data_IF_522257778044
#
_entry.id   IF_522257778044
#
_cell.length_a   1.000
_cell.length_b   1.000
_cell.length_c   1.000
_cell.angle_alpha   90.00
_cell.angle_beta   90.00
_cell.angle_gamma   90.00
#
_symmetry.space_group_name_H-M   'P 1'
#
loop_
_entity.id
_entity.type
_entity.pdbx_description
1 polymer ?
#
# COMPACT_ATOMS: atom_id res chain seq x y z
N UNK A 1 12.74 1.98 -12.73
CA UNK A 1 11.69 1.30 -11.62
C UNK A 1 11.65 0.32 -11.69
N UNK A 2 11.90 -0.89 -11.20
CA UNK A 2 11.73 -2.22 -10.89
C UNK A 2 10.72 -2.70 -9.86
N UNK A 3 9.41 -3.36 -9.79
CA UNK A 3 9.20 -4.02 -8.95
C UNK A 3 9.23 -5.27 -8.21
N UNK A 4 9.69 -5.70 -7.07
CA UNK A 4 9.70 -6.79 -6.91
C UNK A 4 9.34 -7.65 -5.45
N UNK A 5 8.80 -8.92 -5.37
CA UNK A 5 8.35 -8.99 -4.02
C UNK A 5 9.30 -8.86 -2.62
N UNK A 6 8.25 -8.28 -1.92
CA UNK A 6 8.76 -8.35 -0.20
C UNK A 6 9.88 -9.92 0.16
N UNK A 7 10.88 -9.53 0.84
CA UNK A 7 11.80 -10.53 0.89
C UNK A 7 12.32 -10.40 2.56
N UNK A 8 12.97 -11.13 3.09
CA UNK A 8 13.40 -10.91 4.10
C UNK A 8 15.04 -9.45 3.87
N UNK A 9 15.20 -10.13 2.52
CA UNK A 9 16.93 -9.25 2.28
C UNK A 9 16.49 -7.79 2.45
N UNK A 10 14.60 -7.07 1.99
CA UNK A 10 14.30 -5.83 2.37
C UNK A 10 13.76 -5.25 4.11
N UNK A 11 13.74 -6.55 4.38
CA UNK A 11 13.00 -6.32 5.99
C UNK A 11 13.11 -4.69 6.76
N UNK A 12 15.08 -4.79 6.75
CA UNK A 12 15.38 -3.46 7.69
C UNK A 12 14.62 -2.04 6.73
N UNK A 13 15.17 -1.79 5.65
CA UNK A 13 14.85 -1.51 4.74
C UNK A 13 13.16 -0.14 4.67
N UNK A 14 12.33 -1.54 4.49
CA UNK A 14 10.75 -1.08 3.90
C UNK A 14 10.13 -1.00 5.51
N UNK A 15 10.87 -1.68 6.65
CA UNK A 15 10.98 -0.91 8.17
C UNK A 15 11.01 0.41 8.40
N UNK A 16 12.34 0.60 8.39
CA UNK A 16 12.57 2.05 8.47
C UNK A 16 11.96 3.03 7.34
N UNK A 17 11.35 2.80 5.60
CA UNK A 17 10.71 3.77 4.73
C UNK A 17 8.58 3.41 5.75
N UNK A 18 8.82 2.26 6.45
CA UNK A 18 7.30 3.04 7.30
C UNK A 18 7.27 3.48 8.43
N UNK A 19 8.42 3.48 9.35
CA UNK A 19 8.68 4.48 10.14
C UNK A 19 8.50 5.99 9.70
N UNK A 20 8.92 6.39 8.79
CA UNK A 20 8.71 7.49 8.02
C UNK A 20 7.45 7.63 7.46
N UNK A 21 7.00 6.80 6.78
CA UNK A 21 5.30 6.73 6.27
C UNK A 21 4.37 7.29 7.37
N UNK A 22 4.41 5.81 8.67
CA UNK A 22 3.41 6.31 9.64
C UNK A 22 3.64 7.69 10.58
N UNK A 23 4.59 7.92 10.29
CA UNK A 23 4.99 9.38 11.38
C UNK A 23 4.64 10.19 10.49
N UNK A 24 4.16 10.36 9.04
CA UNK A 24 3.54 11.22 8.24
C UNK A 24 2.33 11.64 8.14
N UNK A 25 2.02 12.89 7.73
CA UNK A 25 0.37 13.50 7.64
C UNK A 25 -0.55 12.50 7.06
N UNK A 26 0.11 11.51 6.19
CA UNK A 26 -0.68 10.59 5.03
C UNK A 26 -1.42 9.14 5.87
N UNK A 27 -0.61 9.00 6.78
CA UNK A 27 -1.18 7.67 8.07
C UNK A 27 -1.50 8.50 8.87
N UNK A 28 -2.94 8.06 9.45
CA UNK A 28 -4.41 9.30 10.51
C UNK A 28 -3.86 8.25 11.82
N UNK A 29 -3.50 6.82 11.88
CA UNK A 29 -3.60 6.09 12.86
C UNK A 29 -2.02 5.55 13.37
N UNK A 30 -1.30 5.82 14.05
CA UNK A 30 0.01 5.73 14.27
C UNK A 30 0.22 4.12 15.10
N UNK A 31 0.79 3.39 14.27
CA UNK A 31 1.30 2.00 14.15
C UNK A 31 2.30 1.69 15.43
N UNK A 32 2.30 0.99 16.19
CA UNK A 32 3.51 0.35 17.10
C UNK A 32 4.63 0.04 16.45
N UNK A 33 5.67 -0.24 16.68
CA UNK A 33 6.79 -1.06 15.58
C UNK A 33 6.98 -2.48 15.83
N UNK A 34 5.71 -2.58 16.52
CA UNK A 34 5.38 -4.06 16.83
C UNK A 34 4.32 -5.10 15.43
N UNK A 35 3.39 -3.59 15.43
CA UNK A 35 2.58 -3.92 14.25
C UNK A 35 3.18 -3.83 12.66
N UNK A 36 4.52 -2.77 12.72
CA UNK A 36 4.68 -2.52 11.47
C UNK A 36 5.54 -3.95 11.07
N UNK A 37 6.60 -4.26 11.76
CA UNK A 37 7.32 -5.58 12.08
C UNK A 37 6.07 -6.89 11.84
N UNK A 38 5.03 -6.90 12.49
CA UNK A 38 3.98 -8.11 12.01
C UNK A 38 3.61 -7.93 10.54
N UNK A 39 3.26 -6.60 9.89
CA UNK A 39 3.27 -6.43 8.25
C UNK A 39 4.32 -6.85 7.57
N UNK A 40 5.15 -6.61 7.85
CA UNK A 40 6.33 -7.38 6.88
C UNK A 40 6.44 -8.55 7.12
N UNK A 41 6.49 -9.14 7.74
CA UNK A 41 6.26 -10.77 8.36
C UNK A 41 5.63 -11.43 7.66
N UNK A 42 4.05 -11.00 7.95
CA UNK A 42 3.07 -11.13 6.92
C UNK A 42 3.19 -10.76 5.66
N UNK A 43 3.29 -10.20 4.99
CA UNK A 43 3.89 -9.87 3.30
C UNK A 43 4.91 -10.88 2.77
N UNK A 44 5.81 -11.43 3.91
CA UNK A 44 6.57 -12.52 3.46
C UNK A 44 6.02 -14.07 3.75
N UNK A 45 4.86 -13.95 3.87
CA UNK A 45 4.73 -15.59 4.79
C UNK A 45 3.74 -16.08 3.74
N UNK A 46 3.14 -16.87 3.60
CA UNK A 46 1.88 -17.62 2.78
C UNK A 46 0.58 -17.09 3.56
N UNK A 47 0.43 -15.93 4.02
CA UNK A 47 -0.52 -15.36 4.36
C UNK A 47 -1.40 -15.25 3.09
N UNK A 48 -2.56 -15.16 3.09
CA UNK A 48 -3.36 -15.13 1.96
C UNK A 48 -3.99 -13.64 1.61
N UNK A 49 -4.17 -13.25 2.65
CA UNK A 49 -4.71 -11.54 2.56
C UNK A 49 -3.98 -10.80 2.82
N UNK A 50 -2.45 -10.63 2.64
CA UNK A 50 -1.37 -9.43 2.51
C UNK A 50 -0.46 -9.93 1.39
N UNK A 51 0.01 -8.91 0.61
CA UNK A 51 1.55 -8.86 -0.31
C UNK A 51 1.82 -7.92 -0.23
N UNK A 52 3.43 -7.70 -0.05
CA UNK A 52 4.58 -7.03 -0.29
C UNK A 52 5.20 -6.65 -1.47
N UNK A 53 5.12 -5.59 -1.51
CA UNK A 53 6.27 -5.16 -2.77
C UNK A 53 7.36 -4.06 -2.58
N UNK A 54 8.61 -4.13 -3.42
CA UNK A 54 9.72 -3.19 -2.90
C UNK A 54 9.74 -2.71 -4.64
N UNK A 55 10.22 -1.35 -4.25
CA UNK A 55 10.27 -0.54 -5.67
C UNK A 55 12.21 -0.42 -5.61
N UNK A 56 12.39 -0.67 -7.00
CA UNK A 56 13.92 -0.14 -7.02
C UNK A 56 14.67 0.52 -7.94
N UNK A 57 15.37 1.34 -8.03
CA UNK A 57 15.99 1.84 -8.70
C UNK A 57 17.17 2.10 -9.07
N UNK A 58 18.37 1.09 -10.04
CA UNK A 58 18.97 0.44 -10.25
C UNK A 58 19.38 -0.69 -9.06
N UNK A 59 20.35 -0.34 -8.21
CA UNK A 59 20.36 -0.79 -7.07
C UNK A 59 20.17 -0.66 -5.85
N UNK A 60 19.20 0.59 -5.57
CA UNK A 60 18.50 1.42 -4.64
C UNK A 60 17.37 0.92 -4.42
N UNK A 61 17.04 0.69 -3.25
CA UNK A 61 15.09 0.42 -2.68
C UNK A 61 14.75 2.19 -2.55
N UNK A 62 13.72 2.47 -3.37
CA UNK A 62 13.05 3.90 -3.60
C UNK A 62 11.49 3.87 -3.01
N UNK A 63 11.07 2.90 -2.38
CA UNK A 63 9.57 2.89 -2.02
C UNK A 63 9.55 1.33 -1.95
N UNK A 64 8.04 1.57 -1.32
CA UNK A 64 7.17 -0.02 -1.13
C UNK A 64 6.40 0.02 -1.14
N UNK A 65 5.12 -0.55 -1.28
CA UNK A 65 3.30 -0.98 -1.07
C UNK A 65 3.15 -2.20 -0.34
N UNK A 66 2.57 -2.50 0.33
CA UNK A 66 1.37 -3.37 0.90
C UNK A 66 0.32 -3.38 0.14
N UNK A 67 -0.56 -4.02 -0.19
CA UNK A 67 -1.76 -4.91 -0.60
C UNK A 67 -2.47 -5.73 0.12
N UNK A 68 -3.70 -6.03 0.18
CA UNK A 68 -4.80 -6.64 0.61
C UNK A 68 -5.73 -7.41 0.09
N UNK A 69 -6.33 -8.22 0.07
CA UNK A 69 -7.26 -9.06 -0.76
C UNK A 69 -8.33 -9.17 -0.34
N UNK A 70 -9.49 -8.72 -0.49
CA UNK A 70 -10.99 -9.44 -0.32
C UNK A 70 -11.96 -9.81 -1.59
N UNK A 71 -12.80 -10.25 -0.96
CA UNK A 71 -13.93 -10.15 -1.62
C UNK A 71 -15.12 -9.38 -1.67
N UNK A 72 -15.46 -8.52 -2.72
CA UNK A 72 -16.46 -7.40 -3.36
C UNK A 72 -17.52 -7.78 -3.90
N UNK A 73 -18.84 -7.94 -2.86
CA UNK A 73 -19.99 -8.65 -3.39
C UNK A 73 -20.79 -7.78 -4.36
N UNK A 74 -20.42 -6.00 -4.10
CA UNK A 74 -20.86 -5.70 -5.56
C UNK A 74 -20.69 -5.54 -6.70
N UNK A 75 -19.09 -6.21 -7.25
CA UNK A 75 -18.48 -6.35 -7.79
C UNK A 75 -18.35 -7.82 -8.68
N UNK A 76 -18.43 -8.47 -7.14
CA UNK A 76 -18.88 -10.32 -7.81
C UNK A 76 -17.18 -11.11 -7.67
N UNK A 77 -16.56 -10.46 -7.41
CA UNK A 77 -14.86 -11.04 -7.23
C UNK A 77 -13.88 -10.45 -6.43
N UNK A 78 -12.58 -10.73 -6.76
CA UNK A 78 -11.51 -10.09 -5.57
C UNK A 78 -11.27 -8.63 -6.02
N UNK A 79 -10.84 -8.06 -4.73
CA UNK A 79 -10.71 -6.36 -4.33
C UNK A 79 -9.26 -6.18 -3.90
N UNK A 80 -8.59 -5.87 -4.93
CA UNK A 80 -7.37 -5.40 -4.24
C UNK A 80 -6.92 -4.03 -3.57
N UNK A 81 -6.80 -3.65 -2.49
CA UNK A 81 -6.60 -2.49 -1.68
C UNK A 81 -5.39 -2.46 -1.21
N UNK A 82 -5.23 -1.02 -1.62
CA UNK A 82 -3.99 -0.81 -1.74
C UNK A 82 -3.52 -0.15 -0.56
N UNK A 83 -2.48 -0.78 0.64
CA UNK A 83 -2.73 -0.26 1.96
C UNK A 83 -1.93 0.83 2.35
N UNK A 84 -0.35 0.27 1.84
CA UNK A 84 0.18 0.93 1.80
C UNK A 84 0.76 1.71 0.16
N UNK A 85 1.24 3.15 0.41
CA UNK A 85 2.30 3.46 -0.75
C UNK A 85 3.23 4.24 -0.37
N UNK A 86 4.28 4.36 -0.58
CA UNK A 86 4.90 4.99 -0.45
C UNK A 86 6.36 5.08 -1.52
N UNK A 87 7.06 6.27 -1.72
CA UNK A 87 8.54 6.48 -2.23
C UNK A 87 8.99 7.15 -1.16
N UNK A 88 10.20 7.26 -1.75
CA UNK A 88 11.29 8.08 -1.04
C UNK A 88 11.28 9.56 -1.47
N UNK A 89 11.32 10.41 -1.07
CA UNK A 89 10.87 11.87 -1.48
C UNK A 89 11.75 12.06 -3.11
N UNK A 90 13.43 11.51 -3.04
CA UNK A 90 13.56 11.77 -4.44
C UNK A 90 13.69 10.90 -5.40
N UNK A 91 12.27 9.65 -5.61
CA UNK A 91 11.42 9.52 -6.29
C UNK A 91 10.41 9.66 -6.84
N UNK A 92 9.74 10.60 -5.97
CA UNK A 92 8.57 11.30 -6.24
C UNK A 92 8.68 11.96 -7.79
N UNK A 93 7.16 12.46 -7.85
CA UNK A 93 7.36 13.20 -8.93
C UNK A 93 7.89 12.69 -10.80
N UNK A 94 8.24 11.51 -10.21
CA UNK A 94 8.62 10.54 -11.70
C UNK A 94 7.15 9.33 -12.35
N UNK A 95 6.65 9.92 -11.87
CA UNK A 95 5.23 8.94 -12.41
C UNK A 95 5.21 7.59 -12.07
N UNK A 96 5.88 7.14 -11.00
CA UNK A 96 6.11 5.42 -10.53
C UNK A 96 4.85 4.69 -10.33
N UNK A 97 3.80 5.88 -9.76
CA UNK A 97 2.53 5.46 -8.64
C UNK A 97 2.02 5.02 -9.70
N UNK A 98 1.75 5.51 -10.97
CA UNK A 98 1.09 4.93 -12.45
C UNK A 98 1.83 3.57 -12.83
N UNK A 99 3.27 3.66 -12.97
CA UNK A 99 3.55 2.22 -13.24
C UNK A 99 3.28 0.80 -12.13
N UNK A 100 3.49 1.44 -11.18
CA UNK A 100 2.87 0.43 -9.65
C UNK A 100 1.23 0.41 -10.03
N UNK A 101 0.31 0.72 -10.59
CA UNK A 101 -0.74 0.90 -10.63
C UNK A 101 -0.99 -0.02 -11.94
N UNK A 102 -0.51 0.23 -12.73
CA UNK A 102 -0.55 -0.98 -14.14
C UNK A 102 -0.10 -2.18 -13.88
N UNK A 103 1.24 -2.22 -12.58
CA UNK A 103 1.53 -3.64 -12.57
C UNK A 103 0.82 -4.40 -11.62
N UNK A 104 0.47 -3.82 -10.55
CA UNK A 104 -0.83 -4.39 -9.87
C UNK A 104 -2.30 -5.00 -11.07
N UNK A 105 -2.59 -4.13 -11.75
CA UNK A 105 -3.58 -4.30 -12.45
C UNK A 105 -2.70 -5.60 -13.53
N UNK A 106 -1.99 -6.10 -13.81
CA UNK A 106 -1.29 -6.97 -14.55
C UNK A 106 -1.02 -8.32 -14.27
N UNK A 107 -0.50 -8.06 -12.35
CA UNK A 107 -0.11 -8.77 -11.70
C UNK A 107 -1.86 -9.95 -11.08
N UNK A 108 -2.77 -9.23 -10.74
CA UNK A 108 -4.36 -9.51 -10.47
C UNK A 108 -5.08 -9.11 -11.43
N UNK A 109 -5.07 -10.07 -12.87
CA UNK A 109 -5.67 -10.08 -13.91
C UNK A 109 -7.28 -10.41 -13.57
N UNK A 110 -7.48 -11.42 -11.96
CA UNK A 110 -8.43 -11.77 -12.28
C UNK A 110 -9.44 -10.84 -10.92
N UNK A 111 -8.76 -9.71 -10.71
CA UNK A 111 -9.85 -8.41 -9.76
C UNK A 111 -10.27 -8.07 -10.76
N UNK A 112 -12.05 -7.23 -9.79
CA UNK A 112 -12.53 -6.38 -10.71
C UNK A 112 -12.44 -5.27 -10.21
N UNK A 113 -12.04 -5.17 -9.03
CA UNK A 113 -11.54 -3.89 -7.79
C UNK A 113 -10.41 -4.04 -7.49
N UNK A 114 -10.08 -2.03 -7.74
CA UNK A 114 -8.89 -1.79 -6.94
C UNK A 114 -9.30 -0.89 -5.89
N UNK A 115 -8.63 -0.88 -4.57
CA UNK A 115 -9.16 0.37 -3.92
C UNK A 115 -7.69 0.71 -3.58
N UNK A 116 -8.34 2.13 -2.61
CA UNK A 116 -6.87 2.74 -2.12
C UNK A 116 -8.30 3.71 -1.18
N UNK A 117 -7.10 4.42 -0.13
CA UNK A 117 -7.52 5.41 0.89
C UNK A 117 -6.40 6.32 0.67
N UNK A 118 -7.41 7.59 0.84
CA UNK A 118 -6.04 8.78 0.41
C UNK A 118 -6.51 10.07 1.59
N UNK A 119 -5.74 10.86 2.35
CA UNK A 119 -6.19 11.82 2.88
C UNK A 119 -6.54 13.02 2.30
N UNK A 120 -7.86 13.48 2.57
CA UNK A 120 -8.37 15.01 1.89
C UNK A 120 -8.01 16.09 1.57
N UNK A 121 -6.27 16.46 2.37
CA UNK A 121 -5.26 17.26 1.86
C UNK A 121 -4.39 16.80 1.34
N UNK A 122 -4.42 15.41 0.92
CA UNK A 122 -3.33 15.18 0.03
C UNK A 122 -3.67 15.14 -1.35
N UNK A 123 -3.67 16.27 -1.89
CA UNK A 123 -4.24 17.06 -3.34
C UNK A 123 -3.00 16.13 -4.45
N UNK A 124 -1.86 16.05 -4.08
CA UNK A 124 -0.72 15.72 -5.16
C UNK A 124 -0.87 14.14 -5.57
N UNK A 125 -1.16 13.61 -4.06
CA UNK A 125 -1.38 11.97 -4.61
C UNK A 125 -2.75 11.40 -4.97
N UNK A 126 -4.07 12.25 -4.78
CA UNK A 126 -4.93 12.40 -5.43
C UNK A 126 -4.90 12.77 -6.94
N UNK A 127 -4.16 13.63 -7.46
CA UNK A 127 -4.15 13.78 -8.25
C UNK A 127 -3.02 12.50 -9.59
N UNK A 128 -2.61 12.25 -8.86
CA UNK A 128 -1.91 11.06 -8.97
C UNK A 128 -2.30 9.94 -9.11
N UNK A 129 -3.48 9.81 -8.21
CA UNK A 129 -4.67 8.12 -8.11
C UNK A 129 -5.32 8.77 -9.73
N UNK A 130 -6.01 9.55 -9.57
CA UNK A 130 -7.00 10.22 -10.77
C UNK A 130 -6.41 9.84 -12.53
N UNK A 131 -5.19 10.14 -12.55
CA UNK A 131 -4.51 10.18 -13.45
C UNK A 131 -3.98 8.30 -13.88
N UNK A 132 -4.19 7.85 -12.83
CA UNK A 132 -4.21 6.29 -12.94
C UNK A 132 -5.67 5.27 -13.05
N UNK A 133 -6.79 6.19 -13.25
CA UNK A 133 -8.26 5.86 -12.99
C UNK A 133 -9.02 5.59 -11.77
N UNK A 134 -8.52 6.22 -10.75
CA UNK A 134 -9.40 5.90 -9.53
C UNK A 134 -10.07 6.93 -9.52
N UNK A 135 -11.22 7.21 -8.90
CA UNK A 135 -12.27 8.46 -8.62
C UNK A 135 -12.31 8.17 -6.81
N UNK A 136 -12.96 9.19 -6.21
CA UNK A 136 -13.60 9.56 -5.20
C UNK A 136 -14.80 8.73 -5.17
N UNK A 137 -14.83 7.46 -4.15
CA UNK A 137 -16.30 7.32 -3.49
C UNK A 137 -17.20 7.79 -3.19
N UNK A 138 -18.25 7.43 -3.57
CA UNK A 138 -19.40 8.25 -2.68
C UNK A 138 -19.58 7.74 -1.76
N UNK A 139 -19.47 6.21 -1.35
CA UNK A 139 -19.81 5.91 -0.21
C UNK A 139 -18.32 6.26 1.09
N UNK A 140 -19.16 6.44 2.19
CA UNK A 140 -18.33 6.97 3.15
C UNK A 140 -18.22 5.52 4.07
N UNK A 141 -16.29 5.52 4.40
CA UNK A 141 -16.00 4.11 5.48
C UNK A 141 -16.51 4.70 6.54
N UNK A 142 -17.18 3.77 7.53
CA UNK A 142 -17.13 3.39 8.88
C UNK A 142 -16.26 2.27 9.43
N UNK A 143 -15.58 2.69 10.29
CA UNK A 143 -14.58 1.88 11.74
C UNK A 143 -15.39 1.62 12.31
N UNK A 144 -14.87 0.50 13.05
CA UNK A 144 -15.52 0.00 14.46
C UNK A 144 -13.74 -1.21 14.91
N UNK A 145 -12.77 -0.19 16.03
CA UNK A 145 -11.54 -0.55 16.53
C UNK A 145 -12.25 -1.69 17.47
N UNK A 146 -11.35 -2.82 17.62
CA UNK A 146 -11.61 -3.80 18.30
C UNK A 146 -10.51 -3.75 19.30
N UNK A 147 -10.43 -4.13 20.98
CA UNK A 147 -9.89 -4.38 21.95
C UNK A 147 -9.12 -5.51 21.72
N UNK A 148 -8.27 -5.90 20.48
CA UNK A 148 -7.04 -6.97 20.66
C UNK A 148 -6.42 -6.27 18.84
N UNK A 149 -6.39 -5.44 18.42
CA UNK A 149 -5.45 -4.49 17.71
C UNK A 149 -4.82 -3.86 18.37
N UNK A 150 -3.29 -3.82 18.43
CA UNK A 150 -2.55 -3.89 19.39
C UNK A 150 -2.87 -2.56 20.48
N UNK A 151 -3.11 -3.06 21.93
CA UNK A 151 -2.67 -2.18 22.85
C UNK A 151 -1.30 -1.87 23.03
N UNK A 152 -0.86 -0.80 22.60
CA UNK A 152 0.34 -0.30 22.85
C UNK A 152 0.98 -0.02 24.13
#
# INVERSE_FOLDING_TARGET
>A
MQIVRLTNEFKEEVFRMMKVFYASSAVIHKSSDAVLNRDIDDCKSDNPFIEGYVFMEDDDVIGYSMVSKNYTTEYGGLCIWVEDLYFKEAARGKGYASVYFKFLEDTYKEAVRFKLEVETENTSAIGAYHKSGYEISEYHLMTKEMDGGEKA
#
